data_IF_244731795855
#
_entry.id   IF_244731795855
#
_cell.length_a   1.000
_cell.length_b   1.000
_cell.length_c   1.000
_cell.angle_alpha   90.00
_cell.angle_beta   90.00
_cell.angle_gamma   90.00
#
_symmetry.space_group_name_H-M   'P 1'
#
loop_
_entity.id
_entity.type
_entity.pdbx_description
1 polymer ?
#
# COMPACT_ATOMS: atom_id res chain seq x y z
N UNK A 1 -27.78 9.61 -2.52
CA UNK A 1 -28.19 7.98 -1.97
C UNK A 1 -26.57 7.80 -2.05
N UNK A 2 -25.74 7.86 -0.84
CA UNK A 2 -24.21 7.21 -1.02
C UNK A 2 -24.41 5.59 -1.30
N UNK A 3 -23.14 5.14 -1.95
CA UNK A 3 -23.06 3.68 -1.72
C UNK A 3 -21.93 3.52 -0.69
N UNK A 4 -22.60 2.98 0.58
CA UNK A 4 -22.16 2.92 2.26
C UNK A 4 -20.75 1.62 1.71
N UNK A 5 -19.26 2.46 2.06
CA UNK A 5 -18.09 1.56 1.99
C UNK A 5 -17.60 1.35 3.47
N UNK A 6 -17.30 -0.17 3.87
CA UNK A 6 -16.85 -0.60 5.03
C UNK A 6 -15.49 -1.31 4.25
N UNK A 7 -14.79 -0.82 5.69
CA UNK A 7 -12.95 -1.58 5.44
C UNK A 7 -13.46 -2.71 6.30
N UNK A 8 -12.78 -3.61 5.18
CA UNK A 8 -12.61 -4.75 6.26
C UNK A 8 -10.88 -5.07 6.65
N UNK A 9 -11.18 -5.34 8.10
CA UNK A 9 -9.66 -5.30 8.84
C UNK A 9 -9.19 -6.84 8.95
N UNK A 10 -8.05 -7.01 9.42
CA UNK A 10 -7.30 -7.68 8.70
C UNK A 10 -7.45 -8.94 10.19
N UNK A 11 -7.06 -10.14 10.05
CA UNK A 11 -7.26 -11.25 11.35
C UNK A 11 -6.28 -10.67 12.57
N UNK A 12 -6.54 -11.06 13.61
CA UNK A 12 -5.24 -10.56 14.54
C UNK A 12 -4.14 -10.72 14.37
N UNK A 13 -3.57 -10.78 14.84
CA UNK A 13 -1.73 -10.29 14.75
C UNK A 13 -1.10 -10.02 12.83
N UNK A 14 -2.25 -9.50 12.49
CA UNK A 14 -1.98 -9.52 10.51
C UNK A 14 -2.55 -7.76 10.82
N UNK A 15 -1.47 -7.46 9.80
CA UNK A 15 -1.48 -5.69 9.40
C UNK A 15 -1.54 -5.93 7.74
N UNK A 16 -2.43 -4.92 7.96
CA UNK A 16 -2.97 -4.44 6.74
C UNK A 16 -2.17 -3.45 5.85
N UNK A 17 -1.24 -3.73 4.99
CA UNK A 17 -0.30 -2.32 3.60
C UNK A 17 -2.01 -2.09 3.03
N UNK A 18 -2.17 -0.97 2.66
CA UNK A 18 -3.02 -0.51 1.84
C UNK A 18 -1.94 0.68 0.57
N UNK A 19 -2.09 0.29 -0.17
CA UNK A 19 -1.05 0.90 -1.06
C UNK A 19 -1.27 1.94 -2.61
N UNK A 20 -0.69 2.83 -2.98
CA UNK A 20 -1.11 3.34 -4.16
C UNK A 20 -0.15 4.18 -4.74
N UNK A 21 0.17 3.94 -6.01
CA UNK A 21 0.87 4.18 -7.15
C UNK A 21 0.41 5.55 -8.32
N UNK A 22 0.78 6.77 -7.82
CA UNK A 22 0.02 7.79 -8.79
C UNK A 22 1.31 8.53 -9.85
N UNK A 23 0.88 8.70 -11.23
CA UNK A 23 1.74 9.51 -11.51
C UNK A 23 0.43 10.02 -12.68
N UNK A 24 0.65 11.70 -12.66
CA UNK A 24 -0.21 12.73 -13.07
C UNK A 24 0.88 13.63 -13.87
N UNK A 25 -0.02 14.57 -14.79
CA UNK A 25 1.20 15.92 -15.89
C UNK A 25 1.84 16.66 -14.51
N UNK A 26 1.86 16.17 -13.60
CA UNK A 26 2.56 17.52 -12.49
C UNK A 26 3.58 16.83 -11.94
N UNK A 27 3.52 15.32 -11.59
CA UNK A 27 4.30 14.69 -10.73
C UNK A 27 4.17 13.41 -10.80
N UNK A 28 4.97 12.50 -10.21
CA UNK A 28 5.08 11.37 -9.85
C UNK A 28 5.17 11.01 -8.27
N UNK A 29 4.43 9.76 -7.88
CA UNK A 29 4.46 9.30 -6.51
C UNK A 29 3.67 8.61 -5.97
N UNK A 30 4.27 8.16 -4.98
CA UNK A 30 3.57 6.82 -4.48
C UNK A 30 3.43 6.65 -2.54
N UNK A 31 2.70 5.80 -2.43
CA UNK A 31 2.41 5.66 -0.66
C UNK A 31 1.84 4.84 -0.39
N UNK A 32 1.04 4.89 0.86
CA UNK A 32 0.56 3.48 1.89
C UNK A 32 0.39 3.95 2.97
N UNK A 33 -0.47 3.04 3.82
CA UNK A 33 -0.94 3.18 4.87
C UNK A 33 -0.65 1.77 5.47
N UNK A 34 0.17 1.25 6.93
CA UNK A 34 0.20 -0.02 7.69
C UNK A 34 -1.17 0.15 8.83
N UNK A 35 -2.16 -0.50 8.44
CA UNK A 35 -2.94 -0.28 9.82
C UNK A 35 -2.59 -1.88 10.57
N UNK A 36 -3.36 -1.64 11.91
CA UNK A 36 -3.44 -3.23 12.69
C UNK A 36 -5.03 -3.92 12.69
N UNK A 37 -5.37 -4.63 13.37
CA UNK A 37 -6.28 -5.50 13.53
C UNK A 37 -7.97 -4.28 14.11
N UNK A 38 -7.70 -3.43 14.85
CA UNK A 38 -8.38 -2.02 15.30
C UNK A 38 -8.23 -1.24 14.19
N UNK A 39 -7.73 -0.86 13.30
CA UNK A 39 -8.35 0.19 12.28
C UNK A 39 -7.18 1.05 12.82
N UNK A 40 -6.24 1.06 13.45
CA UNK A 40 -5.09 1.99 14.19
C UNK A 40 -3.91 2.33 13.26
N UNK A 41 -3.60 3.24 12.74
CA UNK A 41 -2.49 3.37 11.74
C UNK A 41 -1.03 3.12 12.86
N UNK A 42 -0.64 2.20 12.48
CA UNK A 42 0.57 2.01 12.98
C UNK A 42 1.81 2.70 12.50
N UNK A 43 1.90 3.20 11.10
CA UNK A 43 2.89 3.65 10.15
C UNK A 43 1.97 4.48 8.60
N UNK A 44 2.28 5.39 7.88
CA UNK A 44 2.03 6.01 7.23
C UNK A 44 3.58 6.45 6.22
N UNK A 45 3.52 6.02 4.83
CA UNK A 45 4.73 6.40 3.89
C UNK A 45 4.74 6.98 2.88
N UNK A 46 5.28 8.14 2.39
CA UNK A 46 5.33 8.64 1.21
C UNK A 46 6.61 8.61 0.38
N UNK A 47 6.32 8.50 -0.58
CA UNK A 47 7.49 8.79 -1.96
C UNK A 47 7.50 9.04 -3.07
N UNK A 48 8.68 9.69 -3.64
CA UNK A 48 8.61 9.93 -5.10
C UNK A 48 9.86 9.36 -6.08
N UNK A 49 9.57 9.10 -7.49
CA UNK A 49 11.05 8.49 -8.24
C UNK A 49 10.71 9.57 -9.21
N UNK A 50 12.05 9.24 -10.19
CA UNK A 50 12.11 9.93 -11.56
C UNK A 50 11.32 9.29 -12.64
N UNK A 51 11.03 8.10 -12.31
CA UNK A 51 10.13 7.07 -13.52
C UNK A 51 8.67 7.34 -13.61
N UNK A 52 8.30 7.87 -14.53
CA UNK A 52 6.48 7.93 -14.70
C UNK A 52 5.70 7.22 -15.07
N UNK A 53 6.44 5.59 -15.05
CA UNK A 53 5.61 4.59 -15.22
C UNK A 53 4.39 4.47 -14.06
N UNK A 54 2.94 4.52 -14.27
CA UNK A 54 2.48 3.86 -13.39
C UNK A 54 2.89 2.84 -12.50
N UNK A 55 2.60 1.28 -13.22
CA UNK A 55 2.80 0.51 -12.62
C UNK A 55 4.31 0.53 -11.75
N UNK A 56 5.37 1.02 -12.08
CA UNK A 56 6.50 1.20 -11.73
C UNK A 56 6.64 2.05 -10.11
N UNK A 57 5.64 3.16 -10.14
CA UNK A 57 5.24 3.24 -9.37
C UNK A 57 4.23 2.80 -8.24
N UNK A 58 3.47 2.22 -8.66
CA UNK A 58 2.38 0.86 -7.91
C UNK A 58 3.34 -0.05 -7.36
N UNK A 59 4.55 -0.61 -8.24
CA UNK A 59 4.94 -1.41 -7.39
C UNK A 59 6.39 -1.31 -6.67
N UNK A 60 6.64 0.26 -7.11
CA UNK A 60 7.52 1.10 -5.79
C UNK A 60 6.98 1.21 -4.17
N UNK A 61 5.60 0.99 -3.87
CA UNK A 61 4.72 1.65 -2.76
C UNK A 61 4.99 0.11 -2.57
N UNK A 62 4.45 -0.66 -2.96
CA UNK A 62 4.32 -2.22 -2.64
C UNK A 62 5.62 -2.11 -1.61
N UNK A 63 6.88 -2.13 -2.58
CA UNK A 63 8.29 -2.84 -2.41
C UNK A 63 8.15 -1.85 -0.87
N UNK A 64 8.46 -0.60 -0.88
CA UNK A 64 8.67 0.45 0.61
C UNK A 64 7.62 -0.02 1.62
N UNK A 65 6.57 -0.52 1.21
CA UNK A 65 5.10 -0.62 2.42
C UNK A 65 6.01 -2.28 3.24
N UNK A 66 6.38 -3.06 2.41
CA UNK A 66 6.55 -4.13 2.60
C UNK A 66 7.94 -4.42 3.47
N UNK A 67 9.32 -3.17 2.79
CA UNK A 67 10.43 -2.43 3.73
C UNK A 67 10.07 -2.13 4.85
N UNK A 68 9.35 -0.94 4.90
CA UNK A 68 8.82 -0.41 6.35
C UNK A 68 8.19 -1.39 7.23
N UNK A 69 7.12 -2.51 6.85
CA UNK A 69 6.46 -3.52 7.77
C UNK A 69 8.01 -4.54 8.42
N UNK A 70 9.13 -4.87 7.68
CA UNK A 70 9.96 -5.52 7.77
C UNK A 70 11.05 -4.86 9.04
N UNK A 71 11.50 -3.20 8.58
CA UNK A 71 11.74 -2.28 9.51
C UNK A 71 11.27 -2.40 10.65
N UNK A 72 9.72 -2.43 10.86
CA UNK A 72 8.78 -2.73 12.10
C UNK A 72 8.91 -4.13 12.98
N UNK A 73 9.26 -5.03 12.22
CA UNK A 73 9.28 -6.20 12.69
C UNK A 73 7.88 -6.97 12.63
N UNK A 74 7.14 -6.12 11.64
CA UNK A 74 5.66 -6.76 10.97
C UNK A 74 6.10 -7.93 10.01
N UNK A 75 6.21 -8.87 10.30
CA UNK A 75 6.23 -10.23 9.69
C UNK A 75 4.60 -10.97 8.91
N UNK A 76 3.79 -10.48 9.32
CA UNK A 76 2.48 -11.40 9.09
C UNK A 76 1.96 -9.98 8.47
N UNK A 77 1.76 -9.49 6.67
CA UNK A 77 0.83 -8.59 6.39
C UNK A 77 0.03 -9.33 5.16
N UNK A 78 -1.19 -8.25 5.11
CA UNK A 78 -2.23 -8.22 4.01
C UNK A 78 -1.76 -7.39 3.19
N UNK A 79 -1.34 -7.12 1.79
CA UNK A 79 -1.35 -6.17 1.03
C UNK A 79 -2.54 -6.17 0.33
N UNK A 80 -2.64 -4.67 0.15
CA UNK A 80 -4.03 -4.36 -0.52
C UNK A 80 -3.60 -2.71 -1.86
N UNK A 81 -3.74 -3.57 -2.82
CA UNK A 81 -3.75 -2.69 -3.75
C UNK A 81 -4.89 -2.77 -5.20
N UNK A 82 -4.83 -1.58 -5.42
CA UNK A 82 -6.05 -1.66 -6.43
C UNK A 82 -5.64 -1.78 -7.95
N UNK A 83 -4.34 -2.10 -7.93
CA UNK A 83 -3.74 -2.22 -9.10
C UNK A 83 -3.76 -3.95 -9.46
N UNK A 84 -4.33 -4.51 -10.46
CA UNK A 84 -4.74 -6.15 -10.89
C UNK A 84 -3.11 -5.86 -11.45
N UNK A 85 -2.61 -5.08 -12.16
CA UNK A 85 -1.14 -5.43 -12.98
C UNK A 85 -0.41 -5.66 -11.54
N UNK A 86 0.05 -5.25 -10.56
CA UNK A 86 1.01 -5.20 -9.68
C UNK A 86 0.69 -6.52 -8.92
N UNK A 87 -0.14 -6.97 -8.28
CA UNK A 87 -0.37 -8.50 -7.84
C UNK A 87 -0.42 -8.94 -8.36
N UNK A 88 -0.36 -9.21 -10.37
CA UNK A 88 -0.02 -10.50 -10.87
C UNK A 88 1.34 -9.86 -11.43
N UNK A 89 1.83 -8.95 -11.46
CA UNK A 89 3.77 -8.97 -11.19
C UNK A 89 4.29 -10.25 -10.10
N UNK A 90 3.95 -9.65 -8.69
CA UNK A 90 4.24 -10.70 -7.70
C UNK A 90 4.01 -11.86 -7.70
N UNK A 91 3.03 -12.46 -7.95
CA UNK A 91 2.71 -13.59 -7.82
C UNK A 91 3.16 -14.85 -8.85
#
# INVERSE_FOLDING_TARGET
MGIPCYWTKPNEDIAKLSTDGGVNGRGVGYGGIIRNNNGDTIVAYVGSSLNKSVIFQELSTIHQGLSTCLQLNIVKVTVASDSLQSIQAIN
#
